data_IF_827260192940
#
_entry.id   IF_827260192940
#
_cell.length_a   1.000
_cell.length_b   1.000
_cell.length_c   1.000
_cell.angle_alpha   90.00
_cell.angle_beta   90.00
_cell.angle_gamma   90.00
#
_symmetry.space_group_name_H-M   'P 1'
#
loop_
_entity.id
_entity.type
_entity.pdbx_description
1 polymer ?
#
# COMPACT_ATOMS: atom_id res chain seq x y z
N UNK A 1 -61.22 8.63 -38.99
CA UNK A 1 -60.40 7.49 -38.55
C UNK A 1 -58.78 9.09 -37.95
N UNK A 2 -58.61 8.76 -36.84
CA UNK A 2 -57.40 9.44 -36.00
C UNK A 2 -56.62 8.36 -35.65
N UNK A 3 -55.65 8.36 -36.48
CA UNK A 3 -53.96 7.66 -36.21
C UNK A 3 -53.23 8.21 -34.87
N UNK A 4 -53.72 7.27 -33.87
CA UNK A 4 -52.48 7.25 -32.21
C UNK A 4 -51.59 7.36 -33.00
N UNK A 5 -50.36 8.60 -33.16
CA UNK A 5 -49.19 8.16 -33.08
C UNK A 5 -48.61 8.29 -31.59
N UNK A 6 -48.28 6.59 -31.57
CA UNK A 6 -47.25 6.20 -30.09
C UNK A 6 -45.98 7.05 -30.36
N UNK A 7 -45.91 8.16 -29.78
CA UNK A 7 -44.68 8.88 -29.56
C UNK A 7 -44.18 8.13 -28.53
N UNK A 8 -43.28 7.06 -29.06
CA UNK A 8 -41.96 6.67 -28.69
C UNK A 8 -41.26 7.60 -27.13
N UNK A 9 -41.98 7.84 -26.17
CA UNK A 9 -41.26 8.12 -25.03
C UNK A 9 -40.31 7.71 -24.44
N UNK A 10 -39.14 7.29 -24.86
CA UNK A 10 -38.33 6.49 -24.61
C UNK A 10 -37.79 7.43 -23.19
N UNK A 11 -37.62 6.80 -22.16
CA UNK A 11 -37.04 7.45 -20.75
C UNK A 11 -35.84 7.79 -21.26
N UNK A 12 -35.36 9.49 -21.14
CA UNK A 12 -33.90 9.61 -20.68
C UNK A 12 -33.07 9.17 -19.92
N UNK A 13 -32.09 8.35 -20.21
CA UNK A 13 -31.93 7.41 -18.71
C UNK A 13 -30.38 8.18 -19.01
N UNK A 14 -30.73 8.35 -17.25
CA UNK A 14 -28.84 8.79 -16.95
C UNK A 14 -28.27 7.98 -16.71
N UNK A 15 -26.93 7.68 -16.61
CA UNK A 15 -25.78 6.81 -15.89
C UNK A 15 -24.82 7.54 -14.76
N UNK A 16 -24.46 6.96 -14.24
CA UNK A 16 -23.38 7.23 -13.30
C UNK A 16 -22.50 5.73 -13.03
N UNK A 17 -21.61 6.19 -12.98
CA UNK A 17 -19.92 5.26 -12.43
C UNK A 17 -19.33 5.96 -11.07
N UNK A 18 -19.00 4.92 -10.08
CA UNK A 18 -18.21 5.20 -9.60
C UNK A 18 -16.99 4.36 -10.18
N UNK A 19 -15.50 4.89 -9.77
CA UNK A 19 -14.51 5.03 -10.37
C UNK A 19 -13.20 4.70 -9.18
N UNK A 20 -13.25 3.99 -8.87
CA UNK A 20 -12.08 3.42 -8.17
C UNK A 20 -10.54 3.01 -8.63
N UNK A 21 -9.87 4.41 -8.42
CA UNK A 21 -8.46 4.19 -8.80
C UNK A 21 -7.42 3.40 -7.89
N UNK A 22 -6.83 2.51 -8.68
CA UNK A 22 -5.98 1.68 -8.12
C UNK A 22 -4.69 2.88 -7.80
N UNK A 23 -4.91 3.14 -6.62
CA UNK A 23 -3.61 4.04 -6.18
C UNK A 23 -2.44 3.26 -5.93
N UNK A 24 -1.53 3.72 -6.52
CA UNK A 24 0.03 2.91 -6.77
C UNK A 24 0.78 3.94 -6.26
N UNK A 25 1.78 3.69 -5.45
CA UNK A 25 3.22 4.41 -4.82
C UNK A 25 4.21 3.74 -4.80
N UNK A 26 5.20 4.24 -5.07
CA UNK A 26 6.86 3.30 -4.16
C UNK A 26 7.38 3.80 -3.22
N UNK A 27 8.17 2.87 -2.81
CA UNK A 27 9.11 3.36 -1.81
C UNK A 27 9.87 3.01 -1.76
N UNK A 28 11.85 3.81 -2.30
CA UNK A 28 12.94 4.15 -2.38
C UNK A 28 13.37 3.81 -1.52
N UNK A 29 14.17 2.36 -0.86
CA UNK A 29 15.30 2.19 0.66
C UNK A 29 16.09 2.49 -0.38
N UNK A 30 16.98 3.20 0.47
CA UNK A 30 18.74 3.09 -0.10
C UNK A 30 19.15 2.97 1.47
N UNK A 31 20.22 1.40 1.14
CA UNK A 31 20.84 1.40 2.70
C UNK A 31 22.57 1.45 2.24
N UNK A 32 22.91 2.95 3.06
CA UNK A 32 24.23 3.31 2.64
C UNK A 32 25.17 3.34 3.97
N UNK A 33 26.42 2.37 3.81
CA UNK A 33 27.06 1.45 5.10
C UNK A 33 26.07 0.21 5.28
N UNK A 34 25.82 -0.35 4.43
CA UNK A 34 25.57 -1.81 4.95
C UNK A 34 26.08 -2.60 6.46
N UNK A 35 27.44 -2.59 6.43
CA UNK A 35 28.25 -3.60 6.91
C UNK A 35 28.02 -3.00 8.28
N UNK A 36 27.96 -1.50 8.41
CA UNK A 36 27.63 -1.18 9.87
C UNK A 36 25.89 -0.87 10.29
N UNK A 37 25.40 -1.53 9.66
CA UNK A 37 23.91 -2.02 9.97
C UNK A 37 24.20 -3.58 10.46
N UNK A 38 25.26 -4.54 10.43
CA UNK A 38 25.10 -5.95 11.00
C UNK A 38 25.54 -5.77 12.50
N UNK A 39 25.89 -4.43 12.79
CA UNK A 39 25.96 -4.31 13.99
C UNK A 39 24.89 -4.86 15.46
N UNK A 40 23.57 -4.27 14.58
CA UNK A 40 22.37 -4.81 15.41
C UNK A 40 21.86 -5.89 15.84
N UNK A 41 21.02 -6.55 16.79
CA UNK A 41 20.91 -7.69 17.31
C UNK A 41 19.99 -8.54 16.14
N UNK A 42 19.95 -9.67 16.17
CA UNK A 42 19.33 -10.31 14.94
C UNK A 42 17.54 -10.20 14.75
N UNK A 43 16.99 -10.07 15.81
CA UNK A 43 15.45 -10.00 15.62
C UNK A 43 14.99 -8.08 15.87
N UNK A 44 16.30 -7.41 15.80
CA UNK A 44 15.78 -6.12 15.48
C UNK A 44 15.90 -5.57 14.00
N UNK A 45 14.98 -4.49 14.07
CA UNK A 45 15.00 -3.72 12.47
C UNK A 45 14.96 -2.46 12.41
N UNK A 46 15.54 -2.14 11.41
CA UNK A 46 15.64 -0.84 11.71
C UNK A 46 14.30 -0.06 10.44
N UNK A 47 13.75 0.73 11.37
CA UNK A 47 12.44 1.59 10.47
C UNK A 47 13.10 2.45 9.23
N UNK A 48 12.06 2.71 8.04
CA UNK A 48 12.02 3.51 6.93
C UNK A 48 11.64 4.47 7.32
N UNK A 49 11.43 5.78 6.58
CA UNK A 49 10.69 6.63 6.29
C UNK A 49 8.90 6.00 6.05
N UNK A 50 7.65 7.18 6.71
CA UNK A 50 6.38 6.26 5.97
C UNK A 50 6.33 6.45 4.63
N UNK A 51 5.33 5.61 4.53
CA UNK A 51 4.95 5.41 3.23
C UNK A 51 3.02 6.02 3.00
N UNK A 52 2.63 6.94 2.53
CA UNK A 52 1.00 6.93 2.60
C UNK A 52 0.94 6.30 0.94
N UNK A 53 -0.51 5.18 1.11
CA UNK A 53 -0.73 4.52 -0.14
C UNK A 53 -2.20 3.96 0.16
N UNK A 54 -2.92 3.46 0.03
CA UNK A 54 -4.27 2.99 -0.25
C UNK A 54 -4.96 3.87 0.85
N UNK A 55 -5.05 4.64 1.52
CA UNK A 55 -5.40 5.40 2.92
C UNK A 55 -4.50 4.96 4.09
N UNK A 56 -3.48 4.14 4.02
CA UNK A 56 -2.85 3.78 5.23
C UNK A 56 -1.62 4.27 4.94
N UNK A 57 -1.33 4.33 6.35
CA UNK A 57 0.43 4.67 6.61
C UNK A 57 1.01 3.65 6.59
N UNK A 58 2.13 3.54 5.61
CA UNK A 58 3.19 2.37 6.21
C UNK A 58 4.77 2.68 6.21
N UNK A 59 5.07 1.33 6.80
CA UNK A 59 6.82 1.46 6.98
C UNK A 59 7.57 0.54 6.41
N UNK A 60 8.60 0.30 5.78
CA UNK A 60 9.56 -1.00 5.40
C UNK A 60 10.18 -1.05 6.68
N UNK A 61 10.41 -2.29 7.15
CA UNK A 61 11.29 -2.33 8.43
C UNK A 61 12.76 -3.74 7.78
N UNK A 62 13.91 -3.07 7.82
CA UNK A 62 14.87 -3.68 7.38
C UNK A 62 15.75 -4.30 8.78
N UNK A 63 15.43 -5.88 8.46
CA UNK A 63 16.54 -6.25 9.57
C UNK A 63 18.26 -7.11 8.97
N UNK A 64 18.43 -6.08 9.04
CA UNK A 64 20.23 -6.54 8.46
C UNK A 64 21.01 -7.88 8.74
N UNK A 65 20.20 -8.86 9.78
CA UNK A 65 20.74 -9.93 10.16
C UNK A 65 19.48 -11.22 10.23
N UNK A 66 18.66 -10.72 9.30
CA UNK A 66 17.20 -11.69 9.72
C UNK A 66 16.20 -11.31 10.17
N UNK A 67 14.82 -11.78 10.15
CA UNK A 67 13.79 -11.48 11.11
C UNK A 67 13.87 -12.40 12.14
N UNK A 68 14.42 -13.46 12.38
CA UNK A 68 13.92 -14.44 12.95
C UNK A 68 15.52 -15.31 13.28
N UNK A 69 15.88 -16.03 14.22
CA UNK A 69 17.34 -17.30 14.37
C UNK A 69 17.28 -17.86 13.27
N UNK A 70 16.26 -18.63 12.79
CA UNK A 70 15.87 -19.85 11.09
C UNK A 70 16.85 -18.80 10.13
N UNK A 71 16.48 -17.08 9.96
CA UNK A 71 16.62 -16.45 8.59
C UNK A 71 18.33 -15.58 9.08
N UNK A 72 19.27 -15.87 9.88
CA UNK A 72 19.94 -15.37 9.96
C UNK A 72 20.64 -14.96 8.83
N UNK A 73 21.12 -15.94 7.76
CA UNK A 73 21.93 -16.08 6.50
C UNK A 73 21.24 -14.89 5.87
N UNK A 74 19.83 -14.28 6.23
CA UNK A 74 19.32 -13.29 5.01
C UNK A 74 19.17 -11.91 5.03
N UNK A 75 18.46 -10.92 4.29
CA UNK A 75 18.33 -9.67 4.49
C UNK A 75 17.07 -10.07 4.79
N UNK A 76 16.49 -9.55 5.94
CA UNK A 76 14.74 -9.64 5.93
C UNK A 76 14.20 -8.09 6.18
N UNK A 77 12.82 -8.23 5.32
CA UNK A 77 12.24 -6.86 4.75
C UNK A 77 10.89 -7.49 5.04
N UNK A 78 10.31 -6.30 5.70
CA UNK A 78 8.71 -6.72 5.98
C UNK A 78 7.72 -4.77 5.89
N UNK A 79 6.81 -4.84 5.49
CA UNK A 79 5.78 -4.32 5.12
C UNK A 79 4.91 -3.84 6.16
N UNK A 80 5.41 -3.03 7.41
CA UNK A 80 4.44 -2.65 8.57
C UNK A 80 3.06 -1.40 8.69
N UNK A 81 2.02 -1.97 9.24
CA UNK A 81 0.72 -0.86 8.53
C UNK A 81 1.31 0.08 9.89
N UNK A 82 1.14 1.35 10.14
CA UNK A 82 1.71 2.40 11.06
C UNK A 82 0.79 3.67 11.22
N UNK A 83 -1.08 3.13 10.77
CA UNK A 83 -1.62 4.19 11.06
C UNK A 83 -1.77 3.86 13.00
N UNK A 84 -1.52 5.36 13.45
CA UNK A 84 -2.29 4.99 14.81
C UNK A 84 -3.32 5.41 14.75
N UNK A 85 -4.18 4.31 15.18
CA UNK A 85 -5.83 4.42 15.76
C UNK A 85 -6.03 6.03 15.89
N UNK A 86 -6.77 6.65 15.37
CA UNK A 86 -7.09 8.06 16.11
C UNK A 86 -8.36 7.60 16.99
N UNK A 87 -8.21 7.37 18.21
CA UNK A 87 -9.60 7.16 19.10
C UNK A 87 -10.37 8.14 18.44
#
# INVERSE_FOLDING_TARGET
TSSHVIGDDLPSGSASSIISGVVSSYHLLKIVGYSGTKEIPNDEGIESCPLRVGGCTWNVRYYPNGLRSEYNDYIGLCLFLNDTVAG
#
